data_IF_747823185979
#
_entry.id   IF_747823185979
#
_cell.length_a   1.000
_cell.length_b   1.000
_cell.length_c   1.000
_cell.angle_alpha   90.00
_cell.angle_beta   90.00
_cell.angle_gamma   90.00
#
_symmetry.space_group_name_H-M   'P 1'
#
loop_
_entity.id
_entity.type
_entity.pdbx_description
1 polymer ?
#
# COMPACT_ATOMS: atom_id res chain seq x y z
N UNK A 1 -45.58 -5.59 17.78
CA UNK A 1 -44.37 -5.71 17.46
C UNK A 1 -43.16 -6.14 18.04
N UNK A 2 -42.51 -7.71 17.52
CA UNK A 2 -41.42 -8.03 17.65
C UNK A 2 -40.43 -7.37 17.50
N UNK A 3 -39.85 -6.50 18.44
CA UNK A 3 -38.21 -5.50 17.91
C UNK A 3 -37.83 -7.07 18.02
N UNK A 4 -36.76 -7.39 17.16
CA UNK A 4 -35.52 -8.24 16.73
C UNK A 4 -34.60 -7.52 17.44
N UNK A 5 -33.97 -8.06 18.85
CA UNK A 5 -33.16 -7.29 19.78
C UNK A 5 -31.88 -8.09 18.90
N UNK A 6 -31.73 -7.54 18.05
CA UNK A 6 -30.23 -7.62 17.06
C UNK A 6 -29.30 -6.74 18.01
N UNK A 7 -28.37 -7.07 18.71
CA UNK A 7 -27.27 -6.86 19.48
C UNK A 7 -26.61 -6.76 18.32
N UNK A 8 -25.57 -5.42 17.82
CA UNK A 8 -24.68 -5.14 17.08
C UNK A 8 -23.57 -5.39 17.49
N UNK A 9 -22.61 -6.62 17.70
CA UNK A 9 -21.49 -6.37 18.13
C UNK A 9 -20.23 -6.53 17.21
N UNK A 10 -19.60 -4.53 17.06
CA UNK A 10 -19.34 -3.67 15.90
C UNK A 10 -17.43 -4.62 16.50
N UNK A 11 -17.18 -4.87 15.16
CA UNK A 11 -16.04 -5.62 15.07
C UNK A 11 -15.10 -4.36 15.39
N UNK A 12 -13.90 -4.62 16.46
CA UNK A 12 -12.99 -3.97 17.30
C UNK A 12 -12.62 -2.99 16.87
N UNK A 13 -11.40 -3.31 15.63
CA UNK A 13 -11.02 -2.43 14.61
C UNK A 13 -11.95 -0.74 13.68
N UNK A 14 -12.75 -1.56 13.45
CA UNK A 14 -14.06 -0.41 13.00
C UNK A 14 -13.84 0.80 14.09
N UNK A 15 -14.15 0.56 15.07
CA UNK A 15 -13.88 1.75 16.16
C UNK A 15 -12.24 2.04 16.48
N UNK A 16 -11.60 1.02 16.31
CA UNK A 16 -9.63 1.98 16.10
C UNK A 16 -9.77 2.64 15.38
N UNK A 17 -10.58 2.30 13.90
CA UNK A 17 -10.01 3.63 12.96
C UNK A 17 -10.73 4.64 12.74
N UNK A 18 -11.63 4.82 13.49
CA UNK A 18 -12.63 5.80 13.58
C UNK A 18 -11.69 6.99 14.15
N UNK A 19 -10.71 6.88 15.06
CA UNK A 19 -9.61 7.34 16.13
C UNK A 19 -8.36 7.01 15.33
N UNK A 20 -7.84 7.09 14.30
CA UNK A 20 -6.49 6.59 13.39
C UNK A 20 -6.94 7.00 12.15
N UNK A 21 -5.59 7.77 11.60
CA UNK A 21 -5.94 8.47 10.52
C UNK A 21 -5.01 7.12 9.67
N UNK A 22 -5.11 6.83 8.25
CA UNK A 22 -4.38 6.13 7.54
C UNK A 22 -3.17 6.11 7.89
N UNK A 23 -2.34 4.99 8.31
CA UNK A 23 -0.76 5.03 8.14
C UNK A 23 -0.02 5.64 6.92
N UNK A 24 0.48 6.99 7.32
CA UNK A 24 1.47 7.73 6.45
C UNK A 24 2.61 7.53 6.69
N UNK A 25 3.80 7.02 5.40
CA UNK A 25 5.18 7.01 4.92
C UNK A 25 5.61 7.72 6.42
N UNK A 26 5.19 9.10 6.25
CA UNK A 26 5.77 9.98 7.77
C UNK A 26 5.85 9.73 8.69
N UNK A 27 4.77 8.81 9.28
CA UNK A 27 4.19 9.02 10.95
C UNK A 27 5.45 7.82 11.17
N UNK A 28 6.25 7.37 10.56
CA UNK A 28 6.95 6.04 10.58
C UNK A 28 7.99 6.84 11.44
N UNK A 29 8.80 6.05 12.69
CA UNK A 29 9.71 6.42 13.05
C UNK A 29 11.12 6.55 12.53
N UNK A 30 11.07 6.90 10.94
CA UNK A 30 12.03 7.17 10.56
C UNK A 30 13.39 7.83 11.25
N UNK A 31 14.08 7.84 11.38
CA UNK A 31 15.34 8.43 11.94
C UNK A 31 15.73 9.00 10.64
N UNK A 32 16.23 10.27 11.05
CA UNK A 32 16.92 11.23 10.36
C UNK A 32 18.07 10.77 9.05
N UNK A 33 18.91 9.62 8.72
CA UNK A 33 19.37 8.82 8.08
C UNK A 33 18.71 8.03 7.44
N UNK A 34 17.28 7.52 7.58
CA UNK A 34 16.35 7.35 7.17
C UNK A 34 15.62 7.74 6.31
N UNK A 35 15.30 9.23 6.47
CA UNK A 35 14.71 10.15 5.95
C UNK A 35 15.25 10.66 4.35
N UNK A 36 16.65 10.78 5.30
CA UNK A 36 18.07 11.36 3.82
C UNK A 36 18.00 9.77 3.08
N UNK A 37 18.25 8.76 3.49
CA UNK A 37 18.48 7.57 2.06
C UNK A 37 16.72 7.67 1.37
N UNK A 38 15.65 7.70 2.39
CA UNK A 38 14.30 7.40 0.81
C UNK A 38 14.71 8.97 0.33
N UNK A 39 14.68 9.87 0.87
CA UNK A 39 14.48 11.02 -0.11
C UNK A 39 15.31 11.45 -1.07
N UNK A 40 16.76 10.63 -1.26
CA UNK A 40 17.84 10.37 -1.96
C UNK A 40 17.26 9.60 -3.18
N UNK A 41 16.99 7.85 -2.32
CA UNK A 41 16.36 6.81 -3.06
C UNK A 41 15.48 7.47 -4.33
N UNK A 42 14.32 7.98 -3.20
CA UNK A 42 13.35 8.57 -4.23
C UNK A 42 13.69 9.22 -5.57
N UNK A 43 14.69 10.52 -5.17
CA UNK A 43 15.43 11.49 -6.19
C UNK A 43 16.00 10.46 -7.56
N UNK A 44 16.82 9.70 -6.86
CA UNK A 44 17.62 9.11 -7.86
C UNK A 44 17.02 7.51 -8.35
N UNK A 45 15.61 7.26 -8.14
CA UNK A 45 14.97 6.52 -8.75
C UNK A 45 14.06 6.57 -9.89
N UNK A 46 14.36 8.31 -10.24
CA UNK A 46 13.51 8.73 -10.79
C UNK A 46 14.84 8.31 -12.40
N UNK A 47 13.83 8.28 -13.32
CA UNK A 47 14.26 7.98 -14.64
C UNK A 47 15.29 9.40 -15.35
N UNK A 48 15.17 11.06 -14.40
CA UNK A 48 16.18 12.05 -14.63
C UNK A 48 17.49 11.54 -14.54
N UNK A 49 17.72 10.58 -13.13
CA UNK A 49 19.11 10.62 -12.68
C UNK A 49 20.14 9.85 -13.92
N UNK A 50 19.04 8.77 -14.61
CA UNK A 50 20.10 7.71 -15.54
C UNK A 50 20.11 8.70 -16.72
N UNK A 51 19.26 9.11 -17.56
CA UNK A 51 19.97 10.17 -18.13
C UNK A 51 20.79 11.52 -18.07
N UNK A 52 21.22 11.92 -16.75
CA UNK A 52 21.90 12.74 -16.71
C UNK A 52 23.33 11.71 -16.29
N UNK A 53 23.40 11.37 -15.57
CA UNK A 53 24.78 10.34 -15.78
C UNK A 53 24.92 9.64 -16.80
N UNK A 54 24.02 9.15 -17.89
CA UNK A 54 24.50 8.68 -19.36
C UNK A 54 25.00 9.67 -19.95
N UNK A 55 24.16 10.72 -20.12
CA UNK A 55 24.27 12.30 -20.72
C UNK A 55 26.15 12.46 -20.43
N UNK A 56 26.74 12.66 -19.13
CA UNK A 56 27.81 13.19 -18.63
C UNK A 56 28.63 12.36 -18.89
N UNK A 57 28.06 10.13 -18.83
CA UNK A 57 29.70 9.65 -18.96
C UNK A 57 29.63 9.63 -20.48
N UNK A 58 29.37 9.81 -21.44
CA UNK A 58 28.74 9.85 -22.98
C UNK A 58 29.77 11.24 -23.35
N UNK A 59 29.23 12.45 -22.61
CA UNK A 59 30.13 13.48 -23.03
C UNK A 59 31.57 13.44 -22.43
N UNK A 60 31.53 12.84 -21.09
CA UNK A 60 33.22 12.59 -20.80
C UNK A 60 34.13 11.67 -22.21
N UNK A 61 33.67 10.85 -22.11
CA UNK A 61 33.84 9.70 -22.90
C UNK A 61 34.45 10.38 -24.35
N UNK A 62 33.58 11.52 -25.03
CA UNK A 62 33.31 12.12 -26.38
C UNK A 62 35.54 13.28 -26.01
N UNK A 63 35.02 13.68 -24.95
CA UNK A 63 35.80 14.91 -24.23
C UNK A 63 37.62 14.19 -24.38
N UNK A 64 37.39 13.17 -23.80
CA UNK A 64 38.77 12.41 -23.32
C UNK A 64 39.23 11.53 -24.17
N UNK A 65 38.55 10.78 -25.33
CA UNK A 65 38.77 10.15 -26.23
C UNK A 65 39.00 10.42 -27.60
N UNK A 66 39.01 11.71 -27.58
CA UNK A 66 39.43 12.64 -28.30
C UNK A 66 40.74 12.71 -28.32
N UNK A 67 41.90 12.23 -29.16
CA UNK A 67 43.44 12.22 -29.24
C UNK A 67 43.46 13.70 -28.95
N UNK A 68 43.18 14.80 -29.68
CA UNK A 68 43.08 16.35 -29.51
C UNK A 68 42.04 17.24 -28.37
N UNK A 69 41.34 16.22 -28.11
CA UNK A 69 40.95 16.76 -26.66
C UNK A 69 41.23 17.49 -25.71
N UNK A 70 40.85 18.20 -24.80
CA UNK A 70 41.18 18.85 -24.12
C UNK A 70 41.67 18.17 -22.65
N UNK A 71 40.75 17.00 -22.32
CA UNK A 71 40.91 15.82 -21.11
C UNK A 71 41.66 14.82 -21.50
N UNK A 72 42.42 14.41 -22.81
CA UNK A 72 42.59 13.11 -23.28
C UNK A 72 44.07 12.84 -22.80
N UNK A 73 44.85 14.15 -22.07
CA UNK A 73 46.01 14.23 -21.18
C UNK A 73 45.80 13.60 -19.97
N UNK A 74 44.39 13.84 -18.92
CA UNK A 74 43.70 13.57 -17.98
C UNK A 74 43.24 12.14 -18.07
N UNK A 75 42.58 11.88 -18.59
CA UNK A 75 41.96 10.60 -18.90
C UNK A 75 42.03 9.32 -19.89
N UNK A 76 43.12 9.70 -20.35
CA UNK A 76 43.47 8.61 -21.37
C UNK A 76 42.47 7.09 -21.89
N UNK A 77 41.92 6.93 -22.71
CA UNK A 77 41.47 5.45 -23.03
C UNK A 77 42.59 4.15 -22.41
N UNK A 78 41.70 3.34 -21.35
CA UNK A 78 41.04 2.90 -21.00
C UNK A 78 40.10 3.57 -19.82
N UNK A 79 40.16 5.13 -19.83
CA UNK A 79 39.46 5.89 -19.07
C UNK A 79 39.48 5.76 -17.70
N UNK A 80 40.65 5.25 -16.64
CA UNK A 80 40.82 4.70 -15.59
C UNK A 80 39.85 5.51 -14.35
N UNK A 81 40.36 7.16 -15.17
CA UNK A 81 39.88 8.14 -13.58
C UNK A 81 38.31 7.89 -13.91
N UNK A 82 37.36 8.19 -15.07
CA UNK A 82 35.97 7.81 -14.90
C UNK A 82 35.46 6.55 -14.55
N UNK A 83 36.19 5.36 -14.47
CA UNK A 83 35.83 4.02 -14.17
C UNK A 83 36.01 4.45 -12.46
N UNK A 84 37.08 4.48 -12.05
CA UNK A 84 37.18 5.40 -10.51
C UNK A 84 36.46 5.32 -10.23
N UNK A 85 35.86 7.19 -10.28
CA UNK A 85 34.98 7.83 -9.92
C UNK A 85 33.11 7.25 -10.08
N UNK A 86 33.08 6.62 -11.07
CA UNK A 86 32.41 5.88 -11.22
C UNK A 86 31.68 4.97 -10.33
N UNK A 87 32.74 3.87 -9.75
CA UNK A 87 32.98 3.03 -8.84
C UNK A 87 32.30 3.44 -7.12
N UNK A 88 33.27 4.46 -7.21
CA UNK A 88 32.85 5.34 -6.00
C UNK A 88 31.31 5.77 -6.00
N UNK A 89 30.91 6.15 -7.34
CA UNK A 89 29.72 7.15 -6.60
C UNK A 89 28.73 5.72 -6.54
N UNK A 90 28.77 4.82 -7.42
CA UNK A 90 27.93 3.64 -7.21
C UNK A 90 28.00 3.15 -6.11
N UNK A 91 28.91 2.81 -5.65
CA UNK A 91 29.08 2.07 -4.45
C UNK A 91 28.10 2.89 -3.46
N UNK A 92 28.59 3.95 -3.41
CA UNK A 92 27.58 5.05 -2.26
C UNK A 92 26.13 4.84 -2.58
N UNK A 93 25.91 4.62 -4.11
CA UNK A 93 24.44 4.90 -4.61
C UNK A 93 23.85 3.76 -3.71
N UNK A 94 24.80 3.00 -4.10
CA UNK A 94 24.06 1.18 -3.91
C UNK A 94 23.68 1.19 -2.33
N UNK A 95 24.42 1.64 -1.43
CA UNK A 95 24.43 1.73 0.05
C UNK A 95 22.89 3.03 0.33
N UNK A 96 22.78 4.20 -0.28
CA UNK A 96 21.59 4.87 0.50
C UNK A 96 20.23 4.30 -0.60
N UNK A 97 20.55 3.69 -1.82
CA UNK A 97 19.44 2.91 -2.26
C UNK A 97 18.41 1.74 -1.20
N UNK A 98 19.88 1.15 -0.76
CA UNK A 98 19.23 -0.16 -0.20
C UNK A 98 18.90 0.32 1.35
N UNK A 99 18.85 1.46 2.06
CA UNK A 99 18.67 2.09 2.81
C UNK A 99 17.00 2.78 2.54
N UNK A 100 17.29 3.50 1.97
CA UNK A 100 16.03 4.19 1.66
C UNK A 100 15.15 3.18 1.31
N UNK A 101 14.99 1.71 -0.10
CA UNK A 101 14.10 1.10 -0.05
C UNK A 101 14.07 0.04 1.33
N UNK A 102 14.59 -0.28 2.41
CA UNK A 102 14.33 -0.68 3.62
C UNK A 102 13.40 0.38 4.29
N UNK A 103 13.21 1.62 3.98
CA UNK A 103 12.20 2.80 4.99
C UNK A 103 11.35 2.35 4.24
N UNK A 104 11.20 2.76 2.92
CA UNK A 104 10.11 2.84 2.14
C UNK A 104 9.58 1.39 1.87
N UNK A 105 10.15 -0.15 2.08
CA UNK A 105 9.37 -1.43 2.10
C UNK A 105 8.67 -1.32 3.72
N UNK A 106 9.35 -0.72 4.57
CA UNK A 106 8.27 -0.83 6.12
C UNK A 106 7.10 0.20 6.12
N UNK A 107 7.27 0.92 5.15
CA UNK A 107 5.86 1.44 5.17
C UNK A 107 5.07 0.76 4.36
N UNK A 108 5.25 0.32 3.36
CA UNK A 108 4.28 -0.60 2.73
C UNK A 108 3.79 -1.65 2.92
N UNK A 109 4.60 -2.11 4.35
CA UNK A 109 4.10 -3.60 4.99
C UNK A 109 3.42 -2.90 6.07
N UNK A 110 3.44 -1.68 6.26
CA UNK A 110 2.26 -1.31 7.21
C UNK A 110 0.77 -0.83 7.04
N UNK A 111 0.83 -0.67 5.31
CA UNK A 111 -0.16 0.07 4.80
C UNK A 111 -1.13 -1.61 4.75
N UNK A 112 0.43 -2.80 4.29
CA UNK A 112 -0.35 -4.06 4.18
C UNK A 112 -1.60 -4.15 5.17
N UNK A 113 -0.65 -4.70 6.41
CA UNK A 113 -1.15 -4.97 7.76
C UNK A 113 -2.37 -4.16 8.17
N UNK A 114 -2.60 -3.01 8.29
CA UNK A 114 -3.80 -1.91 7.62
C UNK A 114 -4.86 -2.95 6.85
N UNK A 115 -4.59 -2.52 5.40
CA UNK A 115 -5.44 -3.50 4.67
C UNK A 115 -5.71 -4.76 4.33
N UNK A 116 -5.24 -5.84 5.75
CA UNK A 116 -5.41 -6.87 6.07
C UNK A 116 -6.73 -7.06 6.96
N UNK A 117 -6.22 -6.04 8.04
CA UNK A 117 -7.19 -5.70 9.17
C UNK A 117 -8.56 -5.53 8.73
N UNK A 118 -8.53 -4.19 7.50
CA UNK A 118 -9.95 -4.10 7.33
C UNK A 118 -10.52 -4.81 6.35
N UNK A 119 -9.70 -5.51 5.81
CA UNK A 119 -10.70 -6.53 4.79
C UNK A 119 -10.99 -7.88 5.97
N UNK A 120 -10.48 -7.87 7.07
CA UNK A 120 -11.20 -8.96 7.75
C UNK A 120 -12.55 -8.34 8.93
N UNK A 121 -12.18 -7.21 8.98
CA UNK A 121 -13.43 -6.55 9.66
C UNK A 121 -14.46 -6.34 8.42
N UNK A 122 -14.61 -6.07 7.25
CA UNK A 122 -15.37 -6.00 6.40
C UNK A 122 -16.23 -7.54 6.39
N UNK A 123 -14.85 -8.70 6.74
CA UNK A 123 -15.83 -10.18 6.40
C UNK A 123 -17.03 -10.42 7.82
N UNK A 124 -16.32 -9.59 8.60
CA UNK A 124 -16.99 -9.85 10.00
C UNK A 124 -18.54 -9.27 9.82
N UNK A 125 -18.39 -8.19 9.12
CA UNK A 125 -19.84 -7.01 8.96
C UNK A 125 -20.82 -8.07 7.93
N UNK A 126 -20.24 -8.36 7.11
CA UNK A 126 -20.99 -9.28 5.88
C UNK A 126 -21.70 -10.68 6.85
N UNK A 127 -20.55 -11.36 7.51
CA UNK A 127 -21.24 -12.30 8.31
C UNK A 127 -22.31 -11.71 9.42
N UNK A 128 -22.05 -10.53 9.54
CA UNK A 128 -23.62 -10.68 10.33
C UNK A 128 -24.57 -9.86 9.87
N UNK A 129 -24.28 -9.34 8.76
CA UNK A 129 -25.57 -9.14 7.44
C UNK A 129 -25.85 -10.63 7.16
N UNK A 130 -25.54 -11.29 7.12
CA UNK A 130 -26.00 -12.88 6.37
C UNK A 130 -26.49 -13.32 7.51
N UNK A 131 -26.79 -13.20 8.88
CA UNK A 131 -27.10 -13.96 9.93
C UNK A 131 -28.86 -12.91 10.47
N UNK A 132 -28.56 -11.49 10.26
CA UNK A 132 -29.64 -10.77 10.06
C UNK A 132 -30.54 -11.06 8.80
N UNK A 133 -29.88 -11.26 7.70
CA UNK A 133 -30.98 -11.63 6.39
C UNK A 133 -31.51 -13.26 6.65
N UNK A 134 -30.79 -13.75 7.40
CA UNK A 134 -31.23 -15.12 8.00
C UNK A 134 -32.68 -15.40 9.00
N UNK A 135 -32.45 -13.97 10.00
CA UNK A 135 -33.46 -13.92 11.00
C UNK A 135 -34.51 -13.06 10.05
N UNK A 136 -34.70 -12.54 9.13
CA UNK A 136 -35.83 -12.08 8.62
C UNK A 136 -36.21 -12.79 7.72
N UNK A 137 -35.66 -13.66 6.97
CA UNK A 137 -36.63 -14.64 6.36
C UNK A 137 -36.79 -15.43 7.17
N UNK A 138 -36.47 -15.69 8.20
CA UNK A 138 -37.44 -16.75 9.20
C UNK A 138 -38.71 -15.89 9.54
N UNK A 139 -38.73 -14.19 10.39
CA UNK A 139 -39.70 -13.80 10.64
C UNK A 139 -40.30 -13.81 9.33
N UNK A 140 -40.11 -13.38 8.10
CA UNK A 140 -41.49 -13.12 7.10
C UNK A 140 -41.71 -14.62 6.88
N UNK A 141 -41.41 -15.55 6.97
CA UNK A 141 -41.87 -16.98 6.99
C UNK A 141 -42.90 -17.76 7.96
N UNK A 142 -42.73 -16.56 9.33
CA UNK A 142 -43.66 -17.22 10.09
C UNK A 142 -44.94 -15.96 9.94
N UNK A 143 -44.55 -15.43 9.14
CA UNK A 143 -45.88 -14.17 9.00
C UNK A 143 -46.39 -14.68 7.93
N UNK A 144 -45.93 -15.04 7.06
CA UNK A 144 -47.02 -15.91 5.99
C UNK A 144 -47.74 -17.06 6.52
N UNK A 145 -47.15 -17.94 7.30
CA UNK A 145 -47.28 -18.92 7.58
C UNK A 145 -48.90 -18.95 8.74
N UNK A 146 -49.04 -17.40 9.23
CA UNK A 146 -50.14 -17.37 10.11
C UNK A 146 -50.87 -16.59 8.79
N UNK A 147 -50.49 -16.16 7.97
CA UNK A 147 -51.90 -15.28 6.82
C UNK A 147 -52.24 -16.78 6.26
N UNK A 148 -51.94 -17.95 5.86
CA UNK A 148 -52.47 -19.16 5.37
C UNK A 148 -53.30 -19.62 6.40
N UNK A 149 -52.60 -19.81 7.77
CA UNK A 149 -53.87 -19.94 8.79
C UNK A 149 -54.84 -19.30 8.73
N UNK A 150 -55.19 -17.97 9.02
CA UNK A 150 -56.37 -16.98 8.82
C UNK A 150 -57.27 -17.56 7.40
N UNK A 151 -56.48 -17.89 6.27
CA UNK A 151 -57.24 -18.01 4.95
C UNK A 151 -57.75 -19.17 5.38
N UNK A 152 -57.20 -20.07 5.82
CA UNK A 152 -57.60 -21.52 5.94
C UNK A 152 -59.21 -21.57 7.16
N UNK A 153 -58.86 -20.97 8.09
CA UNK A 153 -59.84 -20.35 9.13
C UNK A 153 -61.41 -19.99 8.64
N UNK A 154 -60.80 -18.95 7.69
CA UNK A 154 -62.07 -18.39 7.33
C UNK A 154 -62.48 -18.79 6.15
N UNK A 155 -62.14 -19.53 5.47
CA UNK A 155 -62.37 -20.64 4.73
C UNK A 155 -63.78 -21.52 5.41
N UNK A 156 -63.13 -22.05 6.54
CA UNK A 156 -63.79 -23.20 7.74
C UNK A 156 -65.10 -22.77 7.96
N UNK A 157 -64.85 -21.45 8.15
CA UNK A 157 -66.04 -20.44 9.11
C UNK A 157 -67.06 -20.34 8.00
N UNK A 158 -66.96 -20.65 6.40
CA UNK A 158 -67.40 -19.84 5.48
C UNK A 158 -68.33 -20.92 4.59
N UNK A 159 -67.88 -21.96 5.00
CA UNK A 159 -68.47 -23.37 4.53
C UNK A 159 -69.29 -24.43 5.63
#
# INVERSE_FOLDING_TARGET
MAVIEFVHHPHPHTEQRKLQPPPKVADQHVGFNGRVGAAITRRVGTMWAVYLAFVFMVAWMVLAGFAWGPLHHIDPYPFAFLLFLGNIVQLLLMFVIMVGQQVLGAASDKRAVVTYQDAEAILHECLQMQEHLTAQDRALGRVLHRLEQLETNMRNSAG
#
